data_IF_908305060098
#
_entry.id   IF_908305060098
#
_cell.length_a   1.000
_cell.length_b   1.000
_cell.length_c   1.000
_cell.angle_alpha   90.00
_cell.angle_beta   90.00
_cell.angle_gamma   90.00
#
_symmetry.space_group_name_H-M   'P 1'
#
loop_
_entity.id
_entity.type
_entity.pdbx_description
1 polymer ?
#
# COMPACT_ATOMS: atom_id res chain seq x y z
N UNK A 1 28.13 1.79 -6.91
CA UNK A 1 26.92 1.52 -6.09
C UNK A 1 26.66 2.68 -5.15
N UNK A 2 25.11 2.95 -6.04
CA UNK A 2 24.41 4.10 -5.25
C UNK A 2 24.04 3.47 -4.15
N UNK A 3 24.19 4.30 -3.12
CA UNK A 3 23.49 4.03 -1.69
C UNK A 3 22.22 4.26 -2.42
N UNK A 4 21.40 3.29 -2.25
CA UNK A 4 19.50 3.62 -1.92
C UNK A 4 19.74 4.29 -0.46
N UNK A 5 19.30 5.69 -0.46
CA UNK A 5 19.14 6.55 0.58
C UNK A 5 17.81 5.68 1.07
N UNK A 6 18.39 5.34 2.45
CA UNK A 6 17.67 4.72 3.66
C UNK A 6 16.58 4.71 3.86
N UNK A 7 15.13 4.63 3.06
CA UNK A 7 13.94 4.72 3.38
C UNK A 7 13.18 3.79 4.13
N UNK A 8 12.44 4.37 5.61
CA UNK A 8 11.54 3.83 5.88
C UNK A 8 10.54 3.47 5.28
N UNK A 9 10.16 2.13 6.03
CA UNK A 9 9.14 0.98 5.04
C UNK A 9 8.03 0.96 6.02
N UNK A 10 6.79 1.11 6.03
CA UNK A 10 5.81 0.40 6.71
C UNK A 10 4.91 -0.36 5.51
N UNK A 11 3.90 -1.41 6.38
CA UNK A 11 2.92 -1.39 5.78
C UNK A 11 1.66 -2.00 6.99
N UNK A 12 0.54 -1.61 6.44
CA UNK A 12 -0.59 -2.21 7.45
C UNK A 12 -1.46 -2.77 6.90
N UNK A 13 -1.78 -4.16 7.36
CA UNK A 13 -2.35 -4.87 7.31
C UNK A 13 -4.04 -4.14 7.49
N UNK A 14 -4.74 -4.51 6.64
CA UNK A 14 -6.27 -4.43 6.47
C UNK A 14 -6.92 -4.79 7.00
N UNK A 15 -7.53 -4.24 8.19
CA UNK A 15 -9.42 -4.86 8.93
C UNK A 15 -9.74 -4.14 10.09
N UNK A 16 -10.42 -4.88 10.68
CA UNK A 16 -11.23 -3.92 11.73
C UNK A 16 -10.23 -3.57 12.84
N UNK A 17 -9.91 -1.90 12.85
CA UNK A 17 -9.20 -1.62 14.48
C UNK A 17 -9.76 -2.07 15.13
N UNK A 18 -8.94 -2.84 16.59
CA UNK A 18 -8.78 -3.32 17.72
C UNK A 18 -9.24 -4.78 17.62
N UNK A 19 -9.06 -5.37 16.57
CA UNK A 19 -9.34 -6.60 15.92
C UNK A 19 -8.38 -7.30 14.94
N UNK A 20 -8.56 -6.84 13.87
CA UNK A 20 -7.65 -7.45 12.74
C UNK A 20 -7.17 -6.74 11.95
N UNK A 21 -6.54 -5.80 12.48
CA UNK A 21 -5.44 -4.50 11.85
C UNK A 21 -4.26 -5.12 12.37
N UNK A 22 -3.07 -4.89 11.97
CA UNK A 22 -1.70 -4.77 12.26
C UNK A 22 -0.91 -4.00 11.58
N UNK A 23 0.11 -3.10 11.80
CA UNK A 23 1.13 -2.56 10.82
C UNK A 23 2.48 -3.23 11.44
N UNK A 24 3.46 -3.05 10.33
CA UNK A 24 4.94 -3.34 10.77
C UNK A 24 5.61 -2.36 10.18
N UNK A 25 6.68 -1.77 10.37
CA UNK A 25 8.17 -0.91 9.53
C UNK A 25 9.28 -1.25 10.17
N UNK A 26 9.98 -0.91 9.18
CA UNK A 26 11.47 -0.59 8.93
C UNK A 26 12.49 0.07 9.16
N UNK A 27 13.36 0.39 9.47
CA UNK A 27 14.31 1.30 9.59
C UNK A 27 15.99 0.72 10.13
N UNK A 28 15.74 0.55 8.45
CA UNK A 28 17.41 -0.38 8.01
C UNK A 28 17.01 -1.41 9.42
N UNK A 29 18.22 -1.90 10.22
CA UNK A 29 17.94 -2.77 11.05
C UNK A 29 17.26 -2.79 12.67
N UNK A 30 16.39 -1.30 12.08
CA UNK A 30 15.21 -1.60 13.20
C UNK A 30 14.01 -2.08 13.15
N UNK A 31 13.09 -3.29 13.81
CA UNK A 31 11.71 -3.27 13.49
C UNK A 31 10.82 -2.70 14.36
N UNK A 32 9.47 -2.45 13.74
CA UNK A 32 8.89 -2.25 14.79
C UNK A 32 7.58 -2.61 14.49
N UNK A 33 6.39 -2.73 15.68
CA UNK A 33 5.42 -3.36 14.60
C UNK A 33 4.27 -3.20 15.56
N UNK A 34 2.77 -3.29 15.42
CA UNK A 34 1.87 -3.22 16.42
C UNK A 34 0.69 -2.81 15.70
N UNK A 35 -0.77 -3.28 16.57
CA UNK A 35 -2.24 -3.22 16.29
C UNK A 35 -2.74 -1.25 16.62
N UNK A 36 -1.83 -0.76 16.63
CA UNK A 36 -2.37 0.77 16.96
C UNK A 36 -2.21 1.60 15.85
N UNK A 37 -3.00 1.72 15.33
CA UNK A 37 -2.89 2.79 14.32
C UNK A 37 -2.39 4.14 14.40
N UNK A 38 -2.68 4.81 15.39
CA UNK A 38 -1.93 6.27 16.03
C UNK A 38 -0.37 5.92 16.30
N UNK A 39 -0.19 4.94 15.93
CA UNK A 39 1.34 4.73 16.59
C UNK A 39 2.08 4.31 15.24
N UNK A 40 1.78 3.85 14.23
CA UNK A 40 2.05 3.94 13.13
C UNK A 40 2.10 4.76 12.59
N UNK A 41 1.28 5.89 12.28
CA UNK A 41 1.00 7.11 11.78
C UNK A 41 1.95 8.29 12.64
N UNK A 42 2.60 7.97 13.93
CA UNK A 42 3.86 9.05 14.20
C UNK A 42 4.81 8.52 13.49
N UNK A 43 5.12 6.76 13.98
CA UNK A 43 6.38 6.50 13.04
C UNK A 43 6.38 6.76 11.75
N UNK A 44 5.72 6.86 10.46
CA UNK A 44 5.49 7.22 9.15
C UNK A 44 5.73 8.77 9.28
N UNK A 45 5.25 9.28 10.22
CA UNK A 45 5.24 11.11 9.98
C UNK A 45 6.68 11.13 10.85
N UNK A 46 7.43 10.73 11.77
CA UNK A 46 8.77 10.60 12.35
C UNK A 46 9.95 10.53 11.26
N UNK A 47 9.51 9.29 10.43
CA UNK A 47 10.61 9.07 9.51
C UNK A 47 10.20 10.18 8.27
N UNK A 48 9.37 10.36 7.40
CA UNK A 48 8.68 11.60 7.17
C UNK A 48 9.55 12.67 6.96
N UNK A 49 10.07 13.45 8.20
CA UNK A 49 10.54 14.64 8.82
C UNK A 49 12.16 14.44 8.51
N UNK A 50 12.94 12.97 8.59
CA UNK A 50 13.99 12.90 8.92
C UNK A 50 14.49 12.23 6.91
N UNK A 51 13.58 11.81 6.62
CA UNK A 51 14.27 11.14 4.92
C UNK A 51 12.98 10.83 4.64
N UNK A 52 13.07 9.72 3.55
CA UNK A 52 11.78 9.07 2.35
C UNK A 52 11.00 8.12 3.28
N UNK A 53 10.09 8.19 3.22
CA UNK A 53 9.22 6.80 3.67
C UNK A 53 8.18 6.35 2.24
N UNK A 54 8.24 4.60 2.87
CA UNK A 54 7.36 4.01 1.56
C UNK A 54 5.97 3.94 3.07
N UNK A 55 4.71 3.67 2.14
CA UNK A 55 3.80 3.12 2.85
C UNK A 55 2.89 1.90 2.29
N UNK A 56 2.75 0.87 2.91
CA UNK A 56 2.16 -0.12 2.26
C UNK A 56 0.60 -0.11 2.51
N UNK A 57 -0.13 -0.36 1.72
CA UNK A 57 -1.67 -1.23 2.59
C UNK A 57 -1.95 -2.49 2.30
N UNK A 58 -2.42 -3.45 2.89
CA UNK A 58 -3.08 -4.50 2.22
C UNK A 58 -4.42 -4.80 2.05
N UNK A 59 -4.58 -3.58 0.80
CA UNK A 59 -6.10 -3.73 0.57
C UNK A 59 -5.75 -3.50 -0.93
N UNK A 60 -6.94 -4.10 -2.17
CA UNK A 60 -6.64 -3.01 -3.25
C UNK A 60 -6.52 -1.59 -3.28
N UNK A 61 -6.01 -0.78 -4.17
CA UNK A 61 -5.33 0.50 -4.07
C UNK A 61 -5.94 1.23 -5.40
N UNK A 62 -6.15 0.07 -6.45
CA UNK A 62 -6.99 0.87 -7.37
C UNK A 62 -7.97 -0.30 -8.07
N UNK A 63 -8.82 0.02 -8.22
CA UNK A 63 -10.13 -1.32 -8.77
C UNK A 63 -9.83 -0.50 -10.44
N UNK A 64 -10.25 -1.92 -11.55
CA UNK A 64 -10.20 -1.60 -13.14
C UNK A 64 -11.09 -0.76 -13.27
N UNK A 65 -11.01 0.37 -14.37
CA UNK A 65 -12.71 0.77 -15.11
C UNK A 65 -12.59 0.01 -16.59
N UNK A 66 -13.80 -0.33 -16.70
CA UNK A 66 -13.86 -1.49 -17.54
C UNK A 66 -15.12 -1.11 -18.94
N UNK A 67 -15.25 -1.16 -19.74
CA UNK A 67 -16.44 -0.72 -20.97
C UNK A 67 -17.28 -1.54 -21.00
N UNK A 68 -16.54 -3.31 -20.58
CA UNK A 68 -17.71 -4.66 -21.02
C UNK A 68 -18.29 -4.91 -19.35
N UNK A 69 -19.88 -4.69 -19.60
CA UNK A 69 -20.37 -4.79 -17.89
C UNK A 69 -20.39 -6.09 -17.70
N UNK A 70 -19.96 -6.91 -18.47
CA UNK A 70 -19.58 -8.69 -18.03
C UNK A 70 -18.28 -8.91 -17.08
N UNK A 71 -17.40 -7.80 -17.26
CA UNK A 71 -16.14 -8.00 -17.06
C UNK A 71 -15.77 -7.34 -15.44
N UNK A 72 -17.03 -6.15 -15.40
CA UNK A 72 -17.23 -5.25 -14.10
C UNK A 72 -16.28 -6.09 -12.95
N UNK A 73 -16.38 -6.77 -12.51
CA UNK A 73 -15.75 -8.09 -10.79
C UNK A 73 -15.51 -9.09 -11.30
N UNK A 74 -14.56 -9.31 -12.53
CA UNK A 74 -13.72 -9.79 -12.97
C UNK A 74 -12.40 -9.85 -11.97
N UNK A 75 -11.27 -10.38 -11.83
CA UNK A 75 -10.15 -10.34 -11.37
C UNK A 75 -9.35 -9.64 -12.28
N UNK A 76 -8.50 -8.50 -11.19
CA UNK A 76 -7.50 -7.35 -12.12
C UNK A 76 -6.60 -8.81 -12.48
N UNK A 77 -5.79 -8.09 -13.50
CA UNK A 77 -4.50 -8.78 -14.08
C UNK A 77 -3.82 -9.15 -13.26
N UNK A 78 -3.15 -10.53 -12.75
CA UNK A 78 -2.33 -10.71 -11.93
C UNK A 78 -3.09 -11.55 -10.45
N UNK A 79 -4.15 -11.27 -10.67
CA UNK A 79 -5.15 -11.50 -9.14
C UNK A 79 -5.52 -13.18 -8.66
N UNK A 80 -5.85 -13.94 -10.63
CA UNK A 80 -6.09 -15.01 -10.84
C UNK A 80 -4.81 -15.49 -12.13
N UNK A 81 -5.21 -17.01 -12.43
CA UNK A 81 -4.18 -17.87 -13.40
C UNK A 81 -3.81 -19.22 -13.05
N UNK A 82 -2.75 -19.33 -14.00
CA UNK A 82 -2.53 -20.78 -14.04
C UNK A 82 -1.36 -20.56 -12.92
N UNK A 83 -1.41 -21.77 -11.67
CA UNK A 83 -0.81 -21.64 -10.84
C UNK A 83 -1.02 -20.38 -9.35
N UNK A 84 -2.05 -19.77 -9.60
CA UNK A 84 -2.05 -18.86 -8.54
C UNK A 84 -3.65 -19.06 -8.12
N UNK A 85 -3.48 -19.07 -6.60
CA UNK A 85 -4.94 -18.83 -6.04
C UNK A 85 -5.52 -17.80 -6.05
N UNK A 86 -6.79 -17.96 -7.33
CA UNK A 86 -7.52 -16.84 -7.59
C UNK A 86 -8.11 -15.92 -6.53
N UNK A 87 -8.22 -14.66 -5.85
CA UNK A 87 -8.37 -13.57 -4.93
C UNK A 87 -8.77 -12.28 -5.77
N UNK A 88 -10.04 -12.41 -6.13
CA UNK A 88 -10.61 -11.08 -7.31
C UNK A 88 -10.74 -10.09 -5.99
N UNK A 89 -10.65 -9.04 -6.02
CA UNK A 89 -10.83 -7.38 -5.59
C UNK A 89 -12.24 -7.95 -5.57
N UNK A 90 -13.09 -8.20 -6.20
CA UNK A 90 -14.11 -8.40 -6.42
C UNK A 90 -15.11 -9.52 -5.56
N UNK A 91 -14.76 -10.64 -5.00
CA UNK A 91 -14.87 -11.74 -4.22
C UNK A 91 -15.27 -11.04 -2.31
N UNK A 92 -16.05 -11.58 -1.69
CA UNK A 92 -16.32 -10.47 -0.90
C UNK A 92 -15.64 -10.42 0.51
N UNK A 93 -14.42 -11.22 0.40
CA UNK A 93 -13.04 -10.29 1.31
C UNK A 93 -12.87 -9.47 0.47
N UNK A 94 -11.89 -9.54 -0.69
CA UNK A 94 -11.37 -8.58 -1.65
C UNK A 94 -12.72 -6.91 -1.80
N UNK A 95 -13.63 -7.56 -1.70
CA UNK A 95 -14.67 -6.24 -1.89
C UNK A 95 -14.34 -5.07 -0.45
N UNK A 96 -14.65 -6.48 0.91
CA UNK A 96 -14.61 -5.33 2.62
C UNK A 96 -13.54 -5.08 2.32
N UNK A 97 -12.25 -5.30 2.08
CA UNK A 97 -11.03 -5.01 2.72
C UNK A 97 -10.82 -4.02 1.30
N UNK A 98 -11.10 -3.60 -0.03
CA UNK A 98 -11.09 -2.48 -0.45
C UNK A 98 -12.08 -1.07 0.17
N UNK A 99 -12.68 -1.54 0.56
CA UNK A 99 -13.89 -0.33 1.34
C UNK A 99 -12.94 0.11 2.67
N UNK A 100 -12.52 -1.08 3.38
CA UNK A 100 -12.07 -1.04 4.71
C UNK A 100 -10.15 -0.28 3.87
N UNK A 101 -10.05 -0.26 3.03
CA UNK A 101 -8.74 0.08 3.21
C UNK A 101 -8.61 1.35 2.57
N UNK A 102 -9.65 2.05 1.66
CA UNK A 102 -10.45 3.39 1.64
C UNK A 102 -10.14 4.26 2.58
N UNK A 103 -10.84 3.97 3.60
CA UNK A 103 -11.25 4.28 4.74
C UNK A 103 -9.82 4.53 5.64
N UNK A 104 -9.07 3.67 5.54
CA UNK A 104 -8.39 3.62 6.56
C UNK A 104 -7.04 4.53 6.25
N UNK A 105 -6.74 4.16 4.83
CA UNK A 105 -5.72 5.04 4.01
C UNK A 105 -6.18 6.30 4.40
N UNK A 106 -6.97 6.85 4.18
CA UNK A 106 -8.22 8.13 4.03
C UNK A 106 -7.44 8.55 5.62
N UNK A 107 -7.68 7.98 6.67
CA UNK A 107 -7.23 8.39 7.98
C UNK A 107 -6.42 8.29 7.96
N UNK A 108 -5.21 7.86 7.76
CA UNK A 108 -3.66 7.38 7.73
C UNK A 108 -3.00 9.01 7.25
N UNK A 109 -3.63 8.74 6.04
CA UNK A 109 -3.47 10.43 4.99
C UNK A 109 -3.68 11.75 5.87
N UNK A 110 -5.08 11.32 5.97
CA UNK A 110 -5.01 13.15 6.92
C UNK A 110 -4.90 13.29 8.20
N UNK A 111 -4.06 12.03 8.67
CA UNK A 111 -3.39 12.49 10.04
C UNK A 111 -1.76 13.12 10.02
N UNK A 112 -1.21 12.00 8.69
CA UNK A 112 -0.22 12.01 8.14
C UNK A 112 0.07 13.89 7.47
N UNK A 113 -1.02 14.19 6.46
CA UNK A 113 -1.10 15.86 6.17
C UNK A 113 -0.91 16.87 7.56
N UNK A 114 -1.64 16.39 8.74
CA UNK A 114 -1.45 17.51 9.60
C UNK A 114 -0.38 17.14 10.55
N UNK A 115 0.34 16.25 10.44
CA UNK A 115 1.74 16.37 11.02
C UNK A 115 3.04 16.66 10.19
N UNK A 116 2.94 16.38 8.83
CA UNK A 116 4.00 16.75 8.01
C UNK A 116 2.99 17.67 7.01
N UNK A 117 3.03 18.96 6.77
CA UNK A 117 2.12 19.69 6.33
C UNK A 117 2.76 20.14 4.85
N UNK A 118 4.07 20.28 4.32
CA UNK A 118 4.72 20.12 3.64
C UNK A 118 5.25 18.76 2.39
N UNK A 119 5.06 17.50 3.63
CA UNK A 119 5.62 16.36 2.56
C UNK A 119 4.87 16.71 1.46
N UNK A 120 5.15 15.31 0.31
CA UNK A 120 4.73 15.20 -0.93
C UNK A 120 4.75 13.66 -0.59
N UNK A 121 3.46 13.56 -1.40
CA UNK A 121 3.12 11.53 -1.93
C UNK A 121 3.38 11.87 -3.28
N UNK A 122 3.85 10.26 -3.61
CA UNK A 122 3.89 9.99 -5.02
C UNK A 122 3.66 8.18 -4.96
N UNK A 123 2.89 7.89 -5.96
CA UNK A 123 2.46 6.21 -6.63
C UNK A 123 3.67 5.93 -7.44
N UNK A 124 4.87 6.70 -8.09
CA UNK A 124 5.53 6.65 -9.01
C UNK A 124 6.88 5.51 -8.70
N UNK A 125 6.61 4.28 -8.50
CA UNK A 125 7.58 3.67 -7.98
C UNK A 125 9.28 3.32 -8.99
N UNK A 126 8.96 3.99 -9.62
CA UNK A 126 9.89 3.58 -10.87
C UNK A 126 11.06 4.93 -10.83
N UNK A 127 10.51 6.19 -9.84
CA UNK A 127 11.34 6.78 -9.24
C UNK A 127 10.92 7.12 -8.03
N UNK A 128 11.67 6.27 -7.26
CA UNK A 128 11.10 6.30 -5.64
C UNK A 128 12.02 7.36 -5.10
N UNK A 129 11.37 7.88 -4.13
CA UNK A 129 11.23 9.47 -3.62
C UNK A 129 12.73 9.05 -2.64
N UNK A 130 14.03 9.98 -2.48
CA UNK A 130 15.37 9.90 -2.12
C UNK A 130 15.20 11.04 -0.68
N UNK A 131 14.47 11.92 -0.94
CA UNK A 131 14.60 13.20 -0.04
C UNK A 131 13.51 13.19 1.58
N UNK A 132 13.83 13.69 2.55
CA UNK A 132 12.89 14.09 2.90
C UNK A 132 11.34 15.07 2.70
N UNK A 133 10.67 14.81 3.88
CA UNK A 133 9.32 14.62 3.22
C UNK A 133 8.61 14.24 2.34
N UNK A 134 9.30 12.91 1.67
CA UNK A 134 8.66 12.29 0.33
C UNK A 134 8.33 11.02 0.84
N UNK A 135 6.64 10.33 0.21
CA UNK A 135 5.95 9.15 0.69
C UNK A 135 5.96 8.91 -0.58
N UNK A 136 6.32 7.32 -0.39
CA UNK A 136 5.93 6.17 -1.70
C UNK A 136 4.62 5.61 -1.33
N UNK A 137 3.24 5.16 -1.97
CA UNK A 137 2.30 4.80 -1.67
C UNK A 137 2.42 3.35 -2.27
N UNK A 138 2.15 2.26 -1.90
CA UNK A 138 2.21 0.57 -2.99
C UNK A 138 0.97 -0.73 -2.24
N UNK A 139 0.38 -0.93 -3.02
CA UNK A 139 -0.48 -2.06 -2.36
C UNK A 139 0.47 -3.61 -1.69
N UNK A 140 0.11 -3.94 -1.16
CA UNK A 140 0.38 -5.31 -0.50
C UNK A 140 -0.70 -6.31 -0.68
N UNK A 141 -0.38 -7.16 -1.61
CA UNK A 141 -1.20 -8.42 -1.97
C UNK A 141 -0.20 -9.58 -1.35
N UNK A 142 -1.22 -9.99 0.00
CA UNK A 142 -0.73 -11.18 0.60
C UNK A 142 -1.84 -12.14 -0.09
N UNK A 143 -0.81 -13.85 -0.38
CA UNK A 143 -1.80 -14.66 -0.60
C UNK A 143 -1.20 -15.76 -0.46
N UNK A 144 -2.07 -16.66 0.42
CA UNK A 144 -1.50 -18.54 0.15
C UNK A 144 -2.31 -18.85 1.83
N UNK A 145 -1.82 -17.87 3.10
CA UNK A 145 -1.71 -18.13 4.58
C UNK A 145 -3.35 -18.75 4.71
N UNK A 146 -2.56 -20.71 5.30
CA UNK A 146 -3.85 -21.00 6.02
C UNK A 146 -4.52 -20.47 7.24
N UNK A 147 -5.61 -19.93 7.39
CA UNK A 147 -5.49 -19.29 8.84
C UNK A 147 -5.67 -19.69 10.21
N UNK A 148 -4.99 -19.86 10.63
CA UNK A 148 -5.33 -20.39 12.25
C UNK A 148 -5.02 -19.84 13.29
N UNK A 149 -4.17 -18.54 13.56
CA UNK A 149 -4.15 -17.91 15.31
C UNK A 149 -4.24 -16.28 14.31
N UNK A 150 -4.60 -15.73 16.09
CA UNK A 150 -4.44 -14.31 16.19
C UNK A 150 -3.57 -13.23 15.64
N UNK A 151 -2.40 -13.82 15.73
CA UNK A 151 -0.87 -12.95 15.36
C UNK A 151 -1.21 -12.35 14.33
N UNK A 152 -1.76 -13.35 13.20
CA UNK A 152 -1.02 -12.72 11.69
C UNK A 152 -1.50 -11.58 11.41
N UNK A 153 -1.75 -10.62 11.67
CA UNK A 153 -1.63 -9.12 11.16
C UNK A 153 -0.71 -8.75 10.83
N UNK A 154 -0.27 -8.54 11.76
CA UNK A 154 1.49 -8.19 11.95
C UNK A 154 2.19 -8.43 11.07
N UNK A 155 2.03 -10.17 11.06
CA UNK A 155 2.91 -11.15 10.24
C UNK A 155 2.83 -10.57 8.69
N UNK A 156 1.33 -10.50 8.48
CA UNK A 156 1.12 -10.40 6.92
C UNK A 156 2.03 -8.97 6.50
N UNK A 157 2.05 -8.23 7.18
CA UNK A 157 2.46 -6.56 7.15
C UNK A 157 4.41 -7.15 6.85
N UNK A 158 4.53 -7.56 7.77
CA UNK A 158 6.06 -7.77 7.74
C UNK A 158 6.36 -8.60 6.92
N UNK A 159 6.04 -9.64 6.18
CA UNK A 159 5.72 -10.42 4.55
C UNK A 159 5.72 -9.05 3.65
N UNK A 160 4.81 -8.78 3.91
CA UNK A 160 4.76 -7.32 2.78
C UNK A 160 6.29 -6.70 2.87
N UNK A 161 6.41 -6.24 3.96
CA UNK A 161 7.75 -5.10 3.54
C UNK A 161 8.96 -5.97 3.31
N UNK A 162 8.90 -7.13 3.59
CA UNK A 162 10.02 -8.23 2.76
C UNK A 162 9.84 -8.24 1.23
N UNK A 163 8.71 -8.86 0.80
CA UNK A 163 8.66 -8.84 -0.63
C UNK A 163 8.62 -7.77 -1.48
N UNK A 164 8.31 -6.29 -0.59
CA UNK A 164 8.42 -5.09 -1.29
C UNK A 164 9.93 -4.85 -1.25
N UNK A 165 11.08 -4.46 -0.24
CA UNK A 165 12.16 -4.80 -0.18
C UNK A 165 13.08 -5.80 -1.51
N UNK A 166 12.61 -7.28 -1.31
CA UNK A 166 13.14 -7.69 -2.50
C UNK A 166 12.83 -7.25 -4.25
N UNK A 167 11.62 -6.75 -4.04
CA UNK A 167 11.03 -6.37 -5.23
C UNK A 167 11.90 -4.88 -5.74
N UNK A 168 12.17 -4.16 -4.46
CA UNK A 168 12.68 -2.33 -5.10
C UNK A 168 13.78 -2.65 -4.59
N UNK A 169 14.94 -3.39 -4.58
CA UNK A 169 16.15 -3.90 -4.84
C UNK A 169 17.03 -3.30 -5.64
N UNK A 170 15.74 -3.18 -7.14
CA UNK A 170 15.65 -2.46 -8.34
C UNK A 170 14.69 -2.33 -8.78
N UNK A 171 14.31 -0.48 -8.21
CA UNK A 171 13.35 0.17 -8.74
C UNK A 171 12.85 -0.05 -10.42
N UNK A 172 13.58 0.25 -10.85
CA UNK A 172 13.60 0.74 -12.10
C UNK A 172 13.37 -0.81 -13.34
N UNK A 173 13.66 -1.88 -12.51
CA UNK A 173 13.23 -2.78 -13.27
C UNK A 173 11.93 -3.77 -12.33
N UNK A 174 11.79 -3.06 -11.38
CA UNK A 174 10.68 -3.66 -10.54
C UNK A 174 9.66 -3.93 -11.46
N UNK A 175 8.39 -4.35 -11.61
CA UNK A 175 7.04 -4.93 -12.50
C UNK A 175 6.32 -5.02 -11.09
N UNK A 176 4.97 -4.37 -11.46
CA UNK A 176 3.84 -4.34 -10.59
C UNK A 176 3.03 -6.03 -10.61
N UNK A 177 2.94 -6.54 -9.17
CA UNK A 177 2.00 -8.19 -9.51
C UNK A 177 0.79 -7.70 -10.30
N UNK A 178 0.00 -6.64 -10.28
CA UNK A 178 -1.28 -6.51 -11.07
C UNK A 178 -1.18 -5.15 -11.75
N UNK A 179 -1.64 -5.57 -12.65
CA UNK A 179 -1.69 -4.38 -13.41
C UNK A 179 -3.24 -3.90 -14.75
N UNK A 180 -3.61 -2.73 -14.92
CA UNK A 180 -5.15 -3.10 -15.52
C UNK A 180 -4.83 -1.63 -16.82
N UNK A 181 -5.22 -1.98 -18.11
CA UNK A 181 -4.84 -0.58 -18.84
C UNK A 181 -5.35 0.66 -18.37
N UNK A 182 -6.37 0.72 -18.15
CA UNK A 182 -7.46 1.47 -17.02
C UNK A 182 -7.71 1.67 -15.63
N UNK A 183 -7.50 2.09 -14.97
CA UNK A 183 -8.30 1.74 -13.47
C UNK A 183 -8.79 3.47 -12.45
N UNK A 184 -9.22 3.02 -11.71
CA UNK A 184 -9.74 4.19 -10.57
C UNK A 184 -8.47 3.76 -9.15
N UNK A 185 -8.25 4.60 -8.74
CA UNK A 185 -7.34 4.96 -8.41
C UNK A 185 -7.96 5.40 -6.76
N UNK A 186 -7.87 4.53 -6.07
CA UNK A 186 -8.46 4.68 -4.31
C UNK A 186 -8.21 5.33 -3.43
N UNK A 187 -6.42 5.18 -3.77
CA UNK A 187 -5.25 6.13 -2.95
C UNK A 187 -5.71 7.41 -3.31
N UNK A 188 -5.00 7.55 -4.88
CA UNK A 188 -5.21 8.58 -5.56
C UNK A 188 -6.55 9.81 -5.18
N UNK A 189 -7.95 9.09 -4.58
CA UNK A 189 -9.02 9.83 -4.29
C UNK A 189 -8.72 10.04 -2.86
N UNK A 190 -8.36 8.94 -1.90
CA UNK A 190 -7.87 9.60 -0.73
C UNK A 190 -6.80 10.95 -0.74
N UNK A 191 -5.81 10.62 -1.48
CA UNK A 191 -4.65 11.58 -1.37
C UNK A 191 -5.17 13.08 -1.84
N UNK A 192 -6.46 13.03 -2.85
CA UNK A 192 -7.28 14.35 -3.30
C UNK A 192 -8.12 14.63 -2.18
N UNK A 193 -8.65 13.41 -1.42
CA UNK A 193 -9.66 13.74 -0.53
C UNK A 193 -9.12 15.01 1.10
N UNK A 194 -7.88 14.04 1.06
CA UNK A 194 -7.00 14.59 2.49
C UNK A 194 -5.71 15.74 1.91
N UNK A 195 -5.94 16.19 0.84
CA UNK A 195 -5.07 17.55 0.60
C UNK A 195 -3.69 17.07 0.61
N UNK A 196 -2.99 15.99 0.15
CA UNK A 196 -2.06 15.87 -0.22
C UNK A 196 -1.79 16.07 -1.72
N UNK A 197 -2.54 16.45 -2.70
CA UNK A 197 -2.86 16.71 -4.31
C UNK A 197 -3.51 17.41 -5.01
N UNK A 198 -3.56 18.73 -5.64
CA UNK A 198 -4.84 19.05 -6.14
C UNK A 198 -5.19 18.03 -7.50
N UNK A 199 -3.90 17.64 -8.16
CA UNK A 199 -3.80 16.89 -9.15
C UNK A 199 -4.90 15.80 -9.50
N UNK A 200 -6.07 15.89 -10.68
CA UNK A 200 -6.91 14.94 -10.48
C UNK A 200 -6.19 13.17 -11.13
N UNK A 201 -5.15 14.02 -12.12
CA UNK A 201 -4.70 12.54 -13.22
C UNK A 201 -4.63 11.50 -11.86
N UNK A 202 -4.25 11.39 -10.38
CA UNK A 202 -3.59 10.21 -9.71
C UNK A 202 -4.92 9.46 -9.66
N UNK A 203 -6.62 10.01 -10.06
CA UNK A 203 -7.55 9.10 -9.93
C UNK A 203 -6.68 7.76 -10.96
N UNK A 204 -6.30 8.17 -12.13
CA UNK A 204 -6.01 7.17 -13.07
C UNK A 204 -4.42 6.30 -12.86
N UNK A 205 -3.86 7.07 -12.13
CA UNK A 205 -2.13 6.18 -12.04
C UNK A 205 -2.36 4.76 -11.69
N UNK A 206 -1.27 3.86 -11.48
CA UNK A 206 -1.10 2.56 -10.84
C UNK A 206 -0.76 2.72 -9.78
N UNK A 207 -0.32 2.24 -8.47
CA UNK A 207 0.52 2.30 -7.49
C UNK A 207 1.84 0.89 -7.71
N UNK A 208 2.62 0.89 -7.09
CA UNK A 208 2.97 -0.92 -7.04
C UNK A 208 2.08 -1.95 -6.63
N UNK A 209 2.07 -2.94 -6.86
CA UNK A 209 1.82 -4.15 -6.46
C UNK A 209 2.18 -5.33 -5.96
N UNK A 210 2.77 -5.30 -5.12
CA UNK A 210 3.58 -6.18 -4.08
C UNK A 210 2.78 -7.73 -3.83
N UNK A 211 3.06 -8.88 -4.83
CA UNK A 211 2.42 -10.00 -4.20
C UNK A 211 3.63 -10.83 -3.63
N UNK A 212 3.33 -11.03 -1.81
CA UNK A 212 3.77 -12.87 -1.48
C UNK A 212 3.25 -13.65 -1.73
#
# INVERSE_FOLDING_TARGET
>A
MRLISRMFIACIDIGKPGANLGWAAVDGDVSSDGTNLDVCVEAVATALQRGPASLGFESPLFLPVRDDPLTLNKARQGESGKGLLSRPFSAPAGSTVAVLGLLIATYVLKRLRKLCPEAVATMDWRNPPTGAGSLLIWEAFITGQAKTHDTRHVEDAQLAIQGYQERMANPAEAVSSVHEPSCLNLVGAALLRTGWTTDVAVLADQCLVVRV
#
